data_IF_054703934829
#
_entry.id   IF_054703934829
#
_cell.length_a   1.000
_cell.length_b   1.000
_cell.length_c   1.000
_cell.angle_alpha   90.00
_cell.angle_beta   90.00
_cell.angle_gamma   90.00
#
_symmetry.space_group_name_H-M   'P 1'
#
loop_
_entity.id
_entity.type
_entity.pdbx_description
1 polymer ?
#
# COMPACT_ATOMS: atom_id res chain seq x y z
N UNK A 1 -20.69 11.13 -45.43
CA UNK A 1 -19.87 10.36 -44.24
C UNK A 1 -19.60 11.16 -42.48
N UNK A 2 -20.38 11.25 -41.60
CA UNK A 2 -19.85 11.72 -40.40
C UNK A 2 -18.83 11.21 -39.55
N UNK A 3 -17.75 10.89 -39.51
CA UNK A 3 -16.74 10.34 -39.05
C UNK A 3 -17.37 10.86 -37.21
N UNK A 4 -17.77 10.00 -36.48
CA UNK A 4 -18.09 9.95 -35.29
C UNK A 4 -16.73 9.77 -34.67
N UNK A 5 -15.49 11.41 -34.31
CA UNK A 5 -14.77 10.97 -33.33
C UNK A 5 -15.10 10.83 -31.86
N UNK A 6 -14.94 9.15 -31.37
CA UNK A 6 -14.97 8.80 -30.01
C UNK A 6 -14.28 9.38 -29.14
N UNK A 7 -14.57 10.74 -28.56
CA UNK A 7 -13.29 10.89 -27.98
C UNK A 7 -12.68 9.23 -26.59
N UNK A 8 -11.82 9.17 -26.76
CA UNK A 8 -11.84 8.01 -25.46
C UNK A 8 -11.72 9.26 -24.35
N UNK A 9 -12.60 9.36 -23.70
CA UNK A 9 -12.66 10.04 -22.10
C UNK A 9 -11.91 8.64 -21.35
N UNK A 10 -10.35 9.15 -21.02
CA UNK A 10 -9.84 9.34 -19.72
C UNK A 10 -10.03 9.39 -18.63
N UNK A 11 -11.79 8.98 -17.78
CA UNK A 11 -11.82 9.51 -16.49
C UNK A 11 -10.74 9.12 -15.56
N UNK A 12 -9.95 9.88 -15.13
CA UNK A 12 -9.16 9.93 -13.99
C UNK A 12 -10.08 10.31 -12.70
N UNK A 13 -11.01 9.33 -12.55
CA UNK A 13 -11.50 9.59 -11.21
C UNK A 13 -11.38 9.18 -9.76
N UNK A 14 -11.22 9.66 -9.02
CA UNK A 14 -10.57 9.88 -7.51
C UNK A 14 -11.84 9.32 -6.94
N UNK A 15 -11.43 8.19 -6.56
CA UNK A 15 -12.75 7.50 -6.27
C UNK A 15 -12.10 6.19 -4.59
N UNK A 16 -12.83 7.07 -3.37
CA UNK A 16 -12.91 6.83 -2.02
C UNK A 16 -13.91 5.23 -1.87
N UNK A 17 -13.33 3.93 -1.76
CA UNK A 17 -13.74 3.10 -1.21
C UNK A 17 -13.93 2.85 0.40
N UNK A 18 -15.41 3.49 1.00
CA UNK A 18 -15.30 3.70 2.32
C UNK A 18 -15.73 1.98 2.89
N UNK A 19 -16.34 1.45 1.73
CA UNK A 19 -16.67 -0.20 2.59
C UNK A 19 -17.30 -0.68 1.08
N UNK A 20 -16.82 -2.36 0.89
CA UNK A 20 -17.32 -2.90 -0.27
C UNK A 20 -16.35 -3.95 -0.63
N UNK A 21 -16.55 -4.12 -1.90
CA UNK A 21 -16.21 -5.05 -2.74
C UNK A 21 -14.80 -4.55 -3.60
N UNK A 22 -14.48 -5.58 -4.67
CA UNK A 22 -13.28 -4.52 -5.71
C UNK A 22 -14.08 -4.40 -7.21
N UNK A 23 -15.50 -4.68 -7.04
CA UNK A 23 -15.71 -4.60 -8.58
C UNK A 23 -15.35 -3.59 -8.92
N UNK A 24 -15.24 -2.38 -8.93
CA UNK A 24 -14.78 -1.20 -9.41
C UNK A 24 -13.35 -1.31 -10.18
N UNK A 25 -13.08 -2.47 -10.21
CA UNK A 25 -11.77 -2.97 -10.71
C UNK A 25 -12.00 -4.00 -12.05
N UNK A 26 -13.39 -4.48 -12.06
CA UNK A 26 -13.77 -5.52 -12.86
C UNK A 26 -12.89 -5.50 -14.47
N UNK A 27 -13.04 -4.39 -14.78
CA UNK A 27 -13.52 -3.70 -16.58
C UNK A 27 -12.06 -3.23 -16.67
N UNK A 28 -10.76 -3.41 -15.56
CA UNK A 28 -9.68 -2.95 -15.73
C UNK A 28 -8.48 -3.86 -16.05
N UNK A 29 -7.89 -3.56 -16.92
CA UNK A 29 -7.49 -4.96 -17.45
C UNK A 29 -5.62 -5.11 -16.52
N UNK A 30 -5.26 -3.95 -17.05
CA UNK A 30 -3.86 -3.70 -16.06
C UNK A 30 -4.71 -2.43 -14.71
N UNK A 31 -3.76 -2.64 -13.36
CA UNK A 31 -3.97 -1.36 -12.74
C UNK A 31 -2.38 -1.55 -11.95
N UNK A 32 -2.29 -0.22 -11.68
CA UNK A 32 -0.96 0.28 -10.87
C UNK A 32 -1.43 0.49 -9.21
N UNK A 33 -0.69 0.13 -8.12
CA UNK A 33 -0.75 0.11 -6.80
C UNK A 33 0.13 0.75 -6.15
N UNK A 34 -0.05 1.91 -5.48
CA UNK A 34 1.26 2.41 -5.01
C UNK A 34 0.29 3.19 -3.53
N UNK A 35 1.51 2.63 -2.25
CA UNK A 35 1.19 3.16 -0.99
C UNK A 35 1.30 3.83 -0.82
N UNK A 36 0.54 4.81 -0.21
CA UNK A 36 1.31 6.51 0.16
C UNK A 36 1.10 6.69 1.23
N UNK A 37 2.30 6.76 2.14
CA UNK A 37 2.04 7.04 3.82
C UNK A 37 2.46 8.93 4.08
N UNK A 38 2.55 9.34 3.47
CA UNK A 38 2.58 10.83 3.51
C UNK A 38 1.54 11.58 4.71
N UNK A 39 0.36 11.24 4.54
CA UNK A 39 -1.08 11.79 4.94
C UNK A 39 -1.28 10.55 6.12
N UNK A 40 -0.75 9.70 6.48
CA UNK A 40 -0.74 8.17 7.26
C UNK A 40 -0.82 9.30 8.97
N UNK A 41 -1.69 9.06 10.39
CA UNK A 41 -2.03 9.29 11.36
C UNK A 41 -1.62 8.49 11.99
N UNK A 42 -0.78 8.46 13.16
CA UNK A 42 -0.55 7.48 13.97
C UNK A 42 -1.09 7.68 15.44
N UNK A 43 -1.42 6.44 15.98
CA UNK A 43 -2.03 6.62 17.28
C UNK A 43 -3.37 7.39 17.52
N UNK A 44 -4.17 7.66 18.29
CA UNK A 44 -5.13 8.39 18.86
C UNK A 44 -4.82 10.38 18.42
N UNK A 45 -3.38 10.19 18.70
CA UNK A 45 -2.97 11.89 18.83
C UNK A 45 -2.89 12.19 17.57
N UNK A 46 -2.95 11.29 16.56
CA UNK A 46 -2.77 11.73 14.62
C UNK A 46 -1.39 12.16 14.49
N UNK A 47 -0.41 11.58 15.34
CA UNK A 47 0.77 12.21 15.05
C UNK A 47 1.54 11.84 13.46
N UNK A 48 2.46 12.61 12.93
CA UNK A 48 3.19 12.11 11.48
C UNK A 48 3.97 10.84 12.13
N UNK A 49 4.50 10.64 11.17
CA UNK A 49 5.16 8.89 10.96
C UNK A 49 6.36 9.53 11.99
N UNK A 50 7.23 10.71 11.23
CA UNK A 50 8.48 11.02 12.11
C UNK A 50 8.10 11.24 13.65
N UNK A 51 6.92 11.55 14.07
CA UNK A 51 6.63 11.59 15.19
C UNK A 51 6.24 10.40 15.99
N UNK A 52 6.14 9.46 15.15
CA UNK A 52 5.72 8.31 15.70
C UNK A 52 7.04 7.40 15.95
N UNK A 53 7.72 7.68 15.34
CA UNK A 53 9.04 6.42 14.67
C UNK A 53 10.30 7.38 16.49
N UNK A 54 10.41 8.55 16.23
CA UNK A 54 10.66 9.37 17.44
C UNK A 54 10.44 8.72 19.16
N UNK A 55 8.86 8.53 19.01
CA UNK A 55 8.46 8.13 19.89
C UNK A 55 8.69 6.63 20.52
N UNK A 56 8.67 5.96 19.40
CA UNK A 56 8.99 4.79 19.30
C UNK A 56 10.26 4.38 20.01
N UNK A 57 11.46 4.99 19.21
CA UNK A 57 12.58 4.56 20.04
C UNK A 57 12.57 4.79 21.03
N UNK A 58 12.45 6.13 21.55
CA UNK A 58 12.74 6.30 22.83
C UNK A 58 12.15 5.69 23.79
N UNK A 59 10.98 5.17 23.27
CA UNK A 59 10.28 4.00 24.45
C UNK A 59 10.88 2.76 24.33
N UNK A 60 11.70 2.61 23.04
CA UNK A 60 12.48 1.36 23.09
C UNK A 60 13.44 1.62 23.97
N UNK A 61 14.36 2.48 23.89
CA UNK A 61 15.21 2.77 24.61
C UNK A 61 15.48 3.08 25.92
N UNK A 62 14.56 3.67 26.12
CA UNK A 62 14.28 3.75 28.11
C UNK A 62 13.52 2.10 28.24
N UNK A 63 13.48 1.00 27.93
CA UNK A 63 12.95 -0.19 28.02
C UNK A 63 14.35 -1.15 28.42
N UNK A 64 14.39 -1.51 29.75
CA UNK A 64 15.85 -1.82 30.17
C UNK A 64 15.93 -3.23 29.52
N UNK A 65 14.46 -3.81 28.63
CA UNK A 65 14.61 -5.49 28.03
C UNK A 65 15.01 -5.19 26.90
N UNK A 66 15.33 -3.91 26.22
CA UNK A 66 14.82 -3.75 24.49
C UNK A 66 15.74 -2.63 24.09
N UNK A 67 17.36 -2.48 24.20
CA UNK A 67 18.17 -1.51 24.11
C UNK A 67 18.77 -1.04 22.55
N UNK A 68 19.13 -0.76 21.79
CA UNK A 68 19.38 -0.36 20.84
C UNK A 68 19.57 -1.24 20.11
N UNK A 69 20.07 -2.47 19.85
CA UNK A 69 19.83 -3.83 19.02
C UNK A 69 18.93 -3.64 18.71
N UNK A 70 17.61 -4.12 19.80
CA UNK A 70 16.48 -4.44 19.59
C UNK A 70 15.70 -3.18 18.47
N UNK A 71 15.87 -1.84 18.70
CA UNK A 71 15.84 -0.89 18.30
C UNK A 71 15.93 -0.97 16.63
N UNK A 72 17.43 -1.04 16.50
CA UNK A 72 17.44 -1.22 14.79
C UNK A 72 16.89 -2.68 14.35
N UNK A 73 16.86 -3.93 15.08
CA UNK A 73 15.80 -4.94 14.45
C UNK A 73 14.28 -4.32 13.97
N UNK A 74 14.16 -3.45 14.75
CA UNK A 74 12.57 -2.98 15.25
C UNK A 74 12.50 -1.85 13.59
N UNK A 75 13.20 -1.08 13.73
CA UNK A 75 13.74 -0.44 12.51
C UNK A 75 13.54 -0.97 10.82
N UNK A 76 14.29 -1.76 11.40
CA UNK A 76 14.76 -2.87 9.97
C UNK A 76 13.03 -3.38 9.29
N UNK A 77 12.77 -3.86 10.31
CA UNK A 77 11.44 -4.54 10.20
C UNK A 77 10.14 -4.00 9.69
N UNK A 78 10.11 -2.60 10.29
CA UNK A 78 9.19 -1.52 9.97
C UNK A 78 9.57 -0.65 8.42
N UNK A 79 10.76 -0.74 8.21
CA UNK A 79 11.22 -0.22 6.60
C UNK A 79 10.46 -1.49 5.98
N UNK A 80 11.32 -2.91 5.72
CA UNK A 80 10.87 -3.90 5.30
C UNK A 80 9.01 -4.07 4.87
N UNK A 81 8.50 -3.96 6.05
CA UNK A 81 7.03 -3.44 6.21
C UNK A 81 6.30 -2.70 4.96
N UNK A 82 6.86 -1.26 5.57
CA UNK A 82 6.49 -0.36 4.18
C UNK A 82 6.83 -0.20 2.90
N UNK A 83 7.91 -1.06 2.35
CA UNK A 83 8.27 -0.34 1.52
C UNK A 83 8.14 -1.85 0.50
N UNK A 84 7.71 -3.19 1.12
CA UNK A 84 7.58 -5.00 0.79
C UNK A 84 6.47 -5.72 1.15
N UNK A 85 5.94 -5.47 2.50
CA UNK A 85 5.39 -6.63 2.93
C UNK A 85 3.77 -6.01 2.85
N UNK A 86 3.50 -4.92 3.04
CA UNK A 86 2.23 -4.36 2.94
C UNK A 86 1.58 -4.53 1.40
N UNK A 87 2.50 -4.33 0.06
CA UNK A 87 1.92 -3.92 -0.96
C UNK A 87 1.86 -5.66 -1.28
N UNK A 88 2.88 -6.84 -0.44
CA UNK A 88 2.59 -8.29 -1.29
C UNK A 88 1.56 -8.68 -0.50
N UNK A 89 1.17 -8.69 0.58
CA UNK A 89 -0.28 -9.14 1.25
C UNK A 89 -1.25 -8.62 0.80
N UNK A 90 -1.39 -7.21 0.47
CA UNK A 90 -2.33 -6.20 -0.48
C UNK A 90 -2.41 -7.18 -1.64
N UNK A 91 -1.55 -7.98 -2.73
CA UNK A 91 -1.36 -8.48 -4.10
C UNK A 91 -1.92 -9.66 -3.52
N UNK A 92 -1.56 -10.47 -3.11
CA UNK A 92 -1.85 -11.74 -2.53
C UNK A 92 -3.46 -11.95 -1.96
N UNK A 93 -3.80 -11.13 -0.88
CA UNK A 93 -5.14 -11.12 -0.65
C UNK A 93 -6.28 -10.87 -1.59
N UNK A 94 -5.49 -9.99 -2.73
CA UNK A 94 -6.80 -10.24 -4.22
C UNK A 94 -6.57 -11.44 -4.73
N UNK A 95 -7.73 -12.12 -4.55
CA UNK A 95 -7.93 -13.50 -5.01
C UNK A 95 -7.81 -13.27 -6.80
N UNK A 96 -8.03 -12.49 -6.97
CA UNK A 96 -8.97 -11.98 -8.72
C UNK A 96 -6.99 -11.81 -9.51
N UNK A 97 -5.75 -11.06 -8.83
CA UNK A 97 -4.55 -10.70 -9.50
C UNK A 97 -4.02 -12.57 -9.71
N UNK A 98 -4.43 -13.17 -9.13
CA UNK A 98 -3.42 -14.39 -9.35
C UNK A 98 -3.66 -15.08 -10.43
N UNK A 99 -4.25 -14.68 -10.77
CA UNK A 99 -4.57 -15.30 -12.73
C UNK A 99 -4.49 -14.83 -13.38
N UNK A 100 -4.65 -13.43 -13.30
CA UNK A 100 -3.98 -12.54 -14.36
C UNK A 100 -1.98 -12.42 -14.83
N UNK A 101 -1.35 -12.74 -13.58
CA UNK A 101 -0.27 -12.80 -13.17
C UNK A 101 0.06 -14.38 -13.84
N UNK A 102 -0.43 -15.15 -13.73
CA UNK A 102 0.38 -16.64 -13.90
C UNK A 102 -0.36 -16.83 -15.75
N UNK A 103 -1.25 -16.08 -15.98
CA UNK A 103 -1.44 -15.82 -17.56
C UNK A 103 -0.49 -15.27 -18.32
N UNK A 104 0.23 -14.31 -18.21
CA UNK A 104 0.97 -13.67 -18.36
C UNK A 104 2.46 -14.62 -18.62
N UNK A 105 3.04 -15.03 -17.33
CA UNK A 105 3.91 -15.78 -17.19
C UNK A 105 4.11 -16.95 -18.09
N UNK A 106 2.98 -17.75 -19.11
CA UNK A 106 2.50 -18.65 -19.50
C UNK A 106 2.72 -17.94 -20.97
N UNK A 107 2.53 -16.85 -21.26
CA UNK A 107 2.89 -16.30 -22.94
C UNK A 107 4.55 -15.45 -23.22
N UNK A 108 4.98 -15.77 -21.91
CA UNK A 108 6.19 -15.25 -22.36
C UNK A 108 7.55 -16.62 -21.65
#
# INVERSE_FOLDING_TARGET
MICFITSILTFAQKIQVVSGNTDFLKDQKEINVQLLFDDVKFYDENKTETEYLEKREKDVLNNPKRGENYWKQWLADWNENRNVTFLDKFTKGTRGFRKLMQHYKLLT
#
